data_IF_315485113887
#
_entry.id   IF_315485113887
#
_cell.length_a   1.000
_cell.length_b   1.000
_cell.length_c   1.000
_cell.angle_alpha   90.00
_cell.angle_beta   90.00
_cell.angle_gamma   90.00
#
_symmetry.space_group_name_H-M   'P 1'
#
loop_
_entity.id
_entity.type
_entity.pdbx_description
1 polymer ?
#
# COMPACT_ATOMS: atom_id res chain seq x y z
N UNK A 1 -13.31 -32.93 24.11
CA UNK A 1 -14.72 -32.53 24.82
C UNK A 1 -15.08 -32.79 25.92
N UNK A 2 -15.23 -31.89 26.71
CA UNK A 2 -15.82 -31.91 28.42
C UNK A 2 -17.72 -31.22 28.63
N UNK A 3 -18.03 -32.65 27.91
CA UNK A 3 -19.60 -32.26 27.86
C UNK A 3 -20.42 -32.96 28.72
N UNK A 4 -21.39 -32.33 29.98
CA UNK A 4 -22.18 -33.37 30.32
C UNK A 4 -23.14 -34.34 29.72
N UNK A 5 -23.73 -35.25 30.88
CA UNK A 5 -25.17 -36.09 29.86
C UNK A 5 -26.38 -35.41 29.36
N UNK A 6 -26.15 -34.36 30.23
CA UNK A 6 -27.47 -33.38 30.27
C UNK A 6 -27.19 -32.72 29.04
N UNK A 7 -25.76 -31.85 28.61
CA UNK A 7 -25.77 -30.81 27.50
C UNK A 7 -25.74 -32.07 26.14
N UNK A 8 -24.97 -33.13 26.08
CA UNK A 8 -25.18 -34.20 25.39
C UNK A 8 -26.71 -34.51 24.57
N UNK A 9 -27.73 -34.70 26.04
CA UNK A 9 -28.97 -34.93 25.58
C UNK A 9 -29.87 -33.69 24.82
N UNK A 10 -29.64 -32.19 25.53
CA UNK A 10 -29.84 -31.04 24.51
C UNK A 10 -29.20 -30.84 23.43
N UNK A 11 -28.44 -30.69 23.12
CA UNK A 11 -27.43 -31.11 21.88
C UNK A 11 -28.15 -31.82 21.09
N UNK A 12 -28.37 -33.21 21.18
CA UNK A 12 -28.99 -34.32 20.10
C UNK A 12 -29.95 -33.90 19.99
N UNK A 13 -31.02 -33.12 20.88
CA UNK A 13 -32.71 -32.54 20.59
C UNK A 13 -32.74 -31.67 19.81
N UNK A 14 -31.98 -30.83 19.59
CA UNK A 14 -31.79 -29.92 18.91
C UNK A 14 -31.28 -30.35 17.51
N UNK A 15 -30.31 -30.77 17.54
CA UNK A 15 -30.47 -32.01 16.27
C UNK A 15 -31.37 -32.28 15.43
N UNK A 16 -31.53 -33.39 16.31
CA UNK A 16 -32.73 -34.34 15.89
C UNK A 16 -33.67 -33.12 15.52
N UNK A 17 -34.14 -31.52 15.84
CA UNK A 17 -35.15 -30.61 15.75
C UNK A 17 -34.97 -29.94 14.10
N UNK A 18 -33.95 -29.87 13.82
CA UNK A 18 -33.21 -29.24 13.10
C UNK A 18 -33.22 -28.03 13.41
N UNK A 19 -32.69 -27.78 14.65
CA UNK A 19 -33.25 -26.21 15.46
C UNK A 19 -31.52 -25.75 15.62
N UNK A 20 -30.86 -24.67 15.43
CA UNK A 20 -29.71 -23.71 15.84
C UNK A 20 -29.04 -24.45 16.91
N UNK A 21 -27.85 -24.83 17.10
CA UNK A 21 -27.37 -24.64 18.54
C UNK A 21 -26.97 -24.03 19.23
N UNK A 22 -27.41 -23.43 20.64
CA UNK A 22 -26.68 -22.66 21.48
C UNK A 22 -25.40 -22.40 21.13
N UNK A 23 -25.23 -20.94 20.84
CA UNK A 23 -23.04 -20.30 20.92
C UNK A 23 -22.73 -20.69 22.52
N UNK A 24 -23.13 -21.23 23.42
CA UNK A 24 -22.72 -21.52 24.91
C UNK A 24 -22.20 -23.23 24.27
N UNK A 25 -22.70 -23.58 22.97
CA UNK A 25 -22.24 -24.93 22.84
C UNK A 25 -20.77 -25.16 21.60
N UNK A 26 -20.69 -23.65 21.54
CA UNK A 26 -19.85 -23.69 20.06
C UNK A 26 -18.30 -23.86 20.67
N UNK A 27 -17.77 -23.15 21.86
CA UNK A 27 -16.29 -23.36 22.37
C UNK A 27 -16.41 -24.77 23.14
N UNK A 28 -16.95 -25.92 23.49
CA UNK A 28 -17.72 -26.97 24.28
C UNK A 28 -17.20 -28.19 23.25
N UNK A 29 -17.95 -28.08 22.03
CA UNK A 29 -17.84 -29.24 21.14
C UNK A 29 -16.64 -29.44 20.10
N UNK A 30 -15.52 -28.07 20.22
CA UNK A 30 -14.09 -28.36 19.50
C UNK A 30 -13.17 -28.15 20.35
N UNK A 31 -12.24 -29.32 20.43
CA UNK A 31 -11.02 -29.25 21.35
C UNK A 31 -10.33 -27.86 21.14
N UNK A 32 -9.43 -27.56 22.25
CA UNK A 32 -9.06 -26.31 22.90
C UNK A 32 -7.54 -26.05 21.32
N UNK A 33 -8.40 -25.41 20.29
CA UNK A 33 -7.61 -24.31 19.79
C UNK A 33 -8.31 -23.13 20.04
N UNK A 34 -7.38 -22.35 20.72
CA UNK A 34 -7.13 -21.11 21.21
C UNK A 34 -7.87 -20.40 19.31
N UNK A 35 -8.25 -20.66 18.48
CA UNK A 35 -8.73 -19.71 17.95
C UNK A 35 -9.85 -18.31 17.68
N UNK A 36 -9.26 -17.16 18.06
CA UNK A 36 -10.30 -16.23 17.92
C UNK A 36 -11.05 -16.22 16.70
N UNK A 37 -12.22 -15.96 16.41
CA UNK A 37 -12.68 -16.01 15.07
C UNK A 37 -13.69 -15.10 15.32
N UNK A 38 -13.96 -14.38 13.76
CA UNK A 38 -14.66 -13.34 13.79
C UNK A 38 -16.43 -13.77 13.33
N UNK A 39 -17.32 -13.58 13.93
CA UNK A 39 -18.64 -13.94 13.70
C UNK A 39 -19.28 -12.65 12.70
N UNK A 40 -19.38 -12.63 11.84
CA UNK A 40 -20.64 -12.18 11.27
C UNK A 40 -21.60 -12.65 10.00
N UNK A 41 -23.30 -12.15 10.41
CA UNK A 41 -24.31 -12.71 8.77
C UNK A 41 -23.66 -13.21 7.47
N UNK A 42 -23.56 -14.61 7.19
CA UNK A 42 -23.16 -15.06 6.12
C UNK A 42 -21.68 -15.32 5.60
N UNK A 43 -21.17 -15.39 6.81
CA UNK A 43 -19.83 -15.90 7.02
C UNK A 43 -19.55 -17.26 6.55
N UNK A 44 -18.64 -17.50 5.61
CA UNK A 44 -18.56 -18.47 4.75
C UNK A 44 -17.44 -18.66 4.59
N UNK A 45 -16.76 -20.17 4.52
CA UNK A 45 -15.26 -20.48 4.32
C UNK A 45 -14.99 -20.71 2.46
N UNK A 46 -16.30 -20.84 1.95
CA UNK A 46 -16.22 -21.05 0.54
C UNK A 46 -15.55 -19.88 0.03
N UNK A 47 -15.10 -19.92 -0.66
CA UNK A 47 -13.98 -18.86 -1.19
C UNK A 47 -14.30 -19.26 -2.85
N UNK A 48 -14.37 -17.89 -3.52
CA UNK A 48 -15.14 -18.12 -5.09
C UNK A 48 -14.02 -18.66 -5.86
N UNK A 49 -14.20 -19.27 -6.31
CA UNK A 49 -13.45 -20.13 -7.37
C UNK A 49 -13.91 -20.42 -9.28
N UNK A 50 -13.62 -19.31 -9.66
CA UNK A 50 -14.18 -19.00 -11.05
C UNK A 50 -13.54 -18.72 -11.86
N UNK A 51 -13.21 -19.35 -12.80
CA UNK A 51 -12.56 -18.91 -14.10
C UNK A 51 -13.02 -18.24 -15.48
N UNK A 52 -12.28 -16.82 -15.29
CA UNK A 52 -12.80 -15.67 -16.38
C UNK A 52 -11.56 -15.52 -17.30
N UNK A 53 -12.26 -15.39 -18.63
CA UNK A 53 -11.43 -14.50 -19.53
C UNK A 53 -11.32 -13.27 -19.41
N UNK A 54 -10.72 -12.61 -18.65
CA UNK A 54 -10.23 -11.25 -18.72
C UNK A 54 -10.13 -10.50 -19.82
N UNK A 55 -10.77 -9.68 -20.31
CA UNK A 55 -9.88 -8.38 -21.40
C UNK A 55 -8.59 -8.02 -20.03
N UNK A 56 -7.38 -8.04 -20.64
CA UNK A 56 -6.31 -7.38 -20.07
C UNK A 56 -6.63 -5.95 -21.25
N UNK A 57 -6.98 -4.84 -20.37
CA UNK A 57 -6.96 -3.29 -21.22
C UNK A 57 -5.97 -3.17 -21.89
N UNK A 58 -4.31 -2.93 -20.75
CA UNK A 58 -3.20 -2.38 -21.41
C UNK A 58 -2.11 -3.37 -21.24
N UNK A 59 -1.30 -3.40 -21.95
CA UNK A 59 0.51 -3.63 -21.52
C UNK A 59 0.89 -2.33 -21.23
N UNK A 60 1.63 -2.04 -20.25
CA UNK A 60 2.50 -0.57 -19.81
C UNK A 60 3.65 -1.24 -19.49
N UNK A 61 4.61 -1.24 -20.98
CA UNK A 61 5.65 -1.63 -21.11
C UNK A 61 6.67 -0.32 -21.14
N UNK A 62 6.58 1.04 -20.99
CA UNK A 62 7.83 2.00 -20.69
C UNK A 62 7.32 2.49 -19.51
N UNK A 63 7.96 2.89 -18.20
CA UNK A 63 8.48 4.02 -17.55
C UNK A 63 7.98 5.36 -18.30
N UNK A 64 6.52 5.67 -18.33
CA UNK A 64 6.49 7.55 -19.01
C UNK A 64 8.10 8.51 -18.55
N UNK A 65 8.51 8.41 -19.33
CA UNK A 65 10.27 9.46 -19.33
C UNK A 65 9.58 10.54 -18.75
N UNK A 66 9.90 10.70 -17.52
CA UNK A 66 10.09 12.21 -17.17
C UNK A 66 11.09 12.63 -17.23
N UNK A 67 11.48 13.89 -18.22
CA UNK A 67 11.97 14.14 -18.49
C UNK A 67 12.78 14.79 -17.38
N UNK A 68 13.16 15.48 -16.77
CA UNK A 68 13.31 16.52 -15.65
C UNK A 68 13.56 17.33 -15.96
N UNK A 69 12.35 18.55 -15.69
CA UNK A 69 12.35 19.73 -16.12
C UNK A 69 13.35 20.76 -15.33
N UNK A 70 14.56 20.93 -15.77
CA UNK A 70 15.33 21.89 -15.63
C UNK A 70 14.83 23.39 -16.37
N UNK A 71 14.02 24.04 -14.69
CA UNK A 71 13.43 25.11 -15.01
C UNK A 71 14.66 26.58 -14.75
N UNK A 72 15.90 26.53 -15.58
CA UNK A 72 16.24 27.38 -15.73
C UNK A 72 16.04 28.73 -15.90
N UNK A 73 15.40 29.77 -15.21
CA UNK A 73 15.00 30.56 -14.95
C UNK A 73 16.17 32.40 -15.37
N UNK A 74 16.62 31.60 -16.19
CA UNK A 74 17.18 33.04 -17.07
C UNK A 74 16.06 34.27 -17.71
N UNK A 75 16.30 35.00 -16.44
CA UNK A 75 15.55 36.52 -17.07
C UNK A 75 16.51 37.32 -17.88
N UNK A 76 15.99 37.55 -19.56
CA UNK A 76 16.59 38.90 -20.39
C UNK A 76 15.56 39.19 -21.12
N UNK A 77 14.76 40.09 -20.56
CA UNK A 77 15.16 41.32 -20.96
C UNK A 77 15.31 41.91 -22.35
N UNK A 78 14.15 42.06 -23.11
CA UNK A 78 14.41 43.55 -24.02
C UNK A 78 13.76 43.02 -25.45
N UNK A 79 13.00 43.57 -26.33
CA UNK A 79 13.11 44.19 -27.30
C UNK A 79 12.04 43.67 -28.60
N UNK A 80 11.30 43.60 -28.77
CA UNK A 80 10.18 43.57 -30.24
C UNK A 80 10.71 44.17 -31.45
N UNK A 81 11.56 43.32 -32.53
CA UNK A 81 11.13 44.38 -33.74
C UNK A 81 10.73 43.04 -34.77
N UNK A 82 9.90 43.37 -35.21
CA UNK A 82 9.38 42.45 -36.38
C UNK A 82 10.27 42.28 -37.82
N UNK A 83 9.93 40.78 -38.52
CA UNK A 83 9.54 40.70 -39.50
C UNK A 83 9.16 39.37 -40.28
N UNK A 84 8.01 39.60 -41.18
CA UNK A 84 7.38 38.49 -41.95
C UNK A 84 8.15 37.33 -42.63
N UNK A 85 7.72 35.99 -42.71
CA UNK A 85 7.78 35.17 -43.68
C UNK A 85 9.18 34.04 -42.84
N UNK A 86 8.52 32.70 -42.41
CA UNK A 86 9.07 31.52 -43.19
C UNK A 86 7.90 30.24 -43.09
N UNK A 87 7.30 30.18 -43.49
CA UNK A 87 6.50 28.34 -43.51
C UNK A 87 6.10 27.58 -42.31
N UNK A 88 5.09 27.87 -42.28
CA UNK A 88 4.51 27.05 -41.28
C UNK A 88 4.83 25.61 -41.57
N UNK A 89 5.36 24.77 -41.55
CA UNK A 89 5.43 22.72 -41.68
C UNK A 89 3.97 22.85 -40.89
N UNK A 90 2.77 22.41 -41.69
CA UNK A 90 1.40 21.79 -40.90
C UNK A 90 1.65 20.14 -41.16
N UNK A 91 2.42 20.05 -39.67
CA UNK A 91 2.31 18.94 -39.52
C UNK A 91 1.08 18.38 -39.36
N UNK A 92 0.52 17.93 -40.37
CA UNK A 92 -1.11 17.19 -40.73
C UNK A 92 -0.84 16.06 -39.25
N UNK A 93 -1.47 15.68 -38.61
CA UNK A 93 -2.17 14.96 -37.61
C UNK A 93 -2.79 14.01 -38.50
N UNK A 94 -3.08 12.88 -38.27
CA UNK A 94 -3.57 11.89 -39.44
C UNK A 94 -4.82 11.89 -37.89
N UNK A 95 -6.48 12.07 -38.46
CA UNK A 95 -7.30 11.79 -37.98
C UNK A 95 -7.73 10.27 -38.00
N UNK A 96 -7.03 9.32 -36.90
CA UNK A 96 -7.53 8.24 -36.40
C UNK A 96 -6.87 7.64 -36.08
N UNK A 97 -6.28 7.90 -34.59
CA UNK A 97 -5.62 6.77 -33.79
C UNK A 97 -6.69 4.97 -33.92
N UNK A 98 -5.94 4.18 -34.11
CA UNK A 98 -6.41 2.98 -33.74
C UNK A 98 -6.66 3.01 -32.53
N UNK A 99 -7.83 1.99 -32.23
CA UNK A 99 -8.54 2.06 -30.64
C UNK A 99 -7.58 1.59 -29.67
N UNK A 100 -6.52 0.91 -30.77
CA UNK A 100 -5.57 -0.08 -29.57
C UNK A 100 -4.10 0.91 -30.10
N UNK A 101 -3.25 1.51 -28.97
CA UNK A 101 -2.19 1.66 -29.69
C UNK A 101 -0.81 0.24 -29.37
N UNK A 102 -0.17 0.36 -30.46
CA UNK A 102 0.70 -0.81 -30.42
C UNK A 102 2.10 -0.28 -30.15
N UNK A 103 2.51 0.80 -30.06
CA UNK A 103 4.13 1.47 -29.10
C UNK A 103 4.28 1.06 -28.19
N UNK A 104 5.18 0.39 -27.53
CA UNK A 104 5.58 0.40 -26.37
C UNK A 104 5.80 -1.34 -25.76
N UNK A 105 4.96 -2.46 -26.69
CA UNK A 105 4.86 -3.43 -26.51
C UNK A 105 6.40 -4.39 -25.97
N UNK A 106 6.49 -4.57 -24.59
CA UNK A 106 7.78 -4.97 -24.43
C UNK A 106 8.06 -6.62 -24.53
N UNK A 107 8.68 -7.24 -25.43
CA UNK A 107 9.27 -8.13 -26.67
C UNK A 107 9.49 -9.16 -25.81
N UNK A 108 10.31 -9.34 -24.70
CA UNK A 108 10.33 -10.61 -23.84
C UNK A 108 10.75 -10.35 -22.07
N UNK A 109 10.65 -11.50 -21.31
CA UNK A 109 9.74 -11.10 -19.95
C UNK A 109 8.66 -10.78 -19.78
N UNK A 110 8.59 -10.73 -18.29
CA UNK A 110 7.17 -10.03 -17.51
C UNK A 110 6.47 -8.73 -17.96
N UNK A 111 5.43 -8.57 -18.44
CA UNK A 111 4.79 -7.27 -19.10
C UNK A 111 3.75 -6.75 -18.12
N UNK A 112 3.58 -4.98 -17.90
CA UNK A 112 2.69 -4.84 -16.70
C UNK A 112 1.47 -5.09 -17.43
N UNK A 113 0.34 -5.18 -17.03
CA UNK A 113 -0.68 -5.55 -16.93
C UNK A 113 -2.16 -4.63 -16.07
N UNK A 114 -2.85 -4.10 -16.82
CA UNK A 114 -4.27 -3.56 -16.64
C UNK A 114 -5.36 -4.29 -17.25
N UNK A 115 -6.24 -4.81 -16.03
CA UNK A 115 -7.39 -5.72 -15.65
C UNK A 115 -8.45 -5.52 -15.28
N UNK A 116 -9.70 -5.18 -16.06
CA UNK A 116 -10.51 -4.47 -15.70
C UNK A 116 -11.81 -5.77 -15.12
N UNK A 117 -12.57 -5.19 -14.74
CA UNK A 117 -13.53 -6.29 -13.80
C UNK A 117 -14.30 -6.03 -12.76
N UNK A 118 -14.65 -6.81 -11.91
CA UNK A 118 -15.00 -7.24 -10.21
C UNK A 118 -13.26 -7.89 -9.67
N UNK A 119 -12.46 -7.19 -8.97
CA UNK A 119 -11.52 -7.65 -8.22
C UNK A 119 -11.76 -8.89 -7.44
N UNK A 120 -12.65 -9.45 -6.95
CA UNK A 120 -13.05 -10.68 -6.67
C UNK A 120 -13.06 -11.82 -7.68
N UNK A 121 -13.75 -11.55 -8.28
CA UNK A 121 -13.91 -12.75 -9.91
C UNK A 121 -12.61 -12.42 -10.27
N UNK A 122 -11.54 -11.43 -10.64
CA UNK A 122 -10.62 -11.18 -11.25
C UNK A 122 -9.31 -12.13 -10.38
N UNK A 123 -8.97 -11.74 -8.87
CA UNK A 123 -8.72 -12.49 -8.38
C UNK A 123 -8.64 -14.08 -7.92
N UNK A 124 -9.85 -14.27 -7.95
CA UNK A 124 -10.05 -15.73 -8.55
C UNK A 124 -9.80 -16.27 -9.49
N UNK A 125 -9.87 -15.75 -10.79
CA UNK A 125 -8.94 -15.98 -12.18
C UNK A 125 -7.76 -16.13 -12.07
N UNK A 126 -7.16 -15.32 -11.72
CA UNK A 126 -5.62 -15.17 -11.35
C UNK A 126 -5.17 -16.22 -10.74
N UNK A 127 -5.98 -16.92 -9.60
CA UNK A 127 -5.64 -18.05 -8.67
C UNK A 127 -5.93 -19.27 -9.15
N UNK A 128 -6.98 -19.41 -9.93
CA UNK A 128 -7.35 -20.84 -10.57
C UNK A 128 -7.44 -21.07 -12.30
N UNK A 129 -7.21 -19.74 -12.26
CA UNK A 129 -7.22 -19.79 -14.05
C UNK A 129 -5.71 -19.66 -14.88
N UNK A 130 -5.93 -19.68 -16.53
CA UNK A 130 -4.80 -19.94 -17.22
C UNK A 130 -3.15 -19.11 -16.62
N UNK A 131 -3.52 -17.82 -15.97
CA UNK A 131 -2.83 -16.97 -16.09
C UNK A 131 -1.85 -17.24 -14.59
N UNK A 132 -2.56 -18.35 -13.75
CA UNK A 132 -1.52 -18.45 -12.63
C UNK A 132 -0.22 -19.59 -12.69
N UNK A 133 -0.28 -20.26 -13.52
CA UNK A 133 0.97 -20.91 -14.43
C UNK A 133 2.02 -19.57 -14.50
N UNK A 134 1.37 -18.30 -15.51
CA UNK A 134 2.66 -17.44 -15.82
C UNK A 134 3.02 -16.84 -14.53
N UNK A 135 1.99 -16.45 -13.80
CA UNK A 135 2.52 -15.83 -12.48
C UNK A 135 3.61 -16.78 -11.55
N UNK A 136 2.94 -17.96 -11.70
CA UNK A 136 4.22 -18.97 -11.23
C UNK A 136 6.25 -18.62 -11.71
N UNK A 137 5.24 -19.30 -12.77
CA UNK A 137 7.00 -19.13 -13.33
C UNK A 137 7.46 -17.81 -13.77
N UNK A 138 6.69 -16.55 -13.53
CA UNK A 138 7.68 -15.18 -13.30
C UNK A 138 8.20 -14.78 -11.26
N UNK A 139 7.88 -16.30 -10.52
CA UNK A 139 8.25 -15.96 -9.81
C UNK A 139 7.60 -15.32 -8.50
N UNK A 140 6.22 -15.43 -9.45
CA UNK A 140 4.54 -15.25 -8.28
C UNK A 140 4.72 -13.64 -7.82
N UNK A 141 3.43 -13.70 -7.05
CA UNK A 141 3.02 -12.08 -6.54
C UNK A 141 3.78 -11.57 -5.38
N UNK A 142 4.81 -10.75 -5.65
CA UNK A 142 5.51 -10.52 -4.30
C UNK A 142 4.79 -9.60 -3.39
N UNK A 143 4.25 -8.65 -3.81
CA UNK A 143 4.03 -7.40 -3.42
C UNK A 143 2.19 -7.28 -3.73
N UNK A 144 1.49 -6.81 -2.77
CA UNK A 144 0.05 -6.43 -2.93
C UNK A 144 0.09 -5.03 -1.84
N UNK A 145 -0.33 -3.96 -2.55
CA UNK A 145 -1.19 -2.83 -2.03
C UNK A 145 -2.07 -2.81 -2.74
N UNK A 146 -3.06 -2.40 -1.06
CA UNK A 146 -4.60 -1.95 -1.57
C UNK A 146 -5.36 -0.89 -1.10
N UNK A 147 -6.26 -0.04 -1.42
CA UNK A 147 -6.93 1.15 -0.86
C UNK A 147 -8.89 0.37 -1.11
N UNK A 148 -8.85 -0.26 -0.35
CA UNK A 148 -9.95 -0.84 -0.20
C UNK A 148 -11.53 0.78 0.31
N UNK A 149 -12.18 0.64 -0.16
CA UNK A 149 -13.56 1.79 0.58
C UNK A 149 -13.32 1.80 2.01
N UNK A 150 -13.43 3.11 2.53
CA UNK A 150 -13.69 3.43 4.04
C UNK A 150 -14.55 3.24 4.56
N UNK A 151 -15.63 3.14 3.92
CA UNK A 151 -17.06 2.69 4.58
C UNK A 151 -17.45 4.64 4.53
N UNK A 152 -17.60 4.77 4.05
CA UNK A 152 -18.04 6.69 4.44
C UNK A 152 -18.97 7.20 4.15
N UNK A 153 -20.30 6.22 3.72
CA UNK A 153 -21.47 6.37 3.35
C UNK A 153 -21.51 7.29 2.19
N UNK A 154 -20.98 7.57 1.14
CA UNK A 154 -20.94 8.79 0.16
C UNK A 154 -21.83 8.28 -1.12
N UNK A 155 -22.66 9.09 -0.99
CA UNK A 155 -22.70 8.79 -2.42
C UNK A 155 -21.93 9.13 -3.78
N UNK A 156 -21.25 8.18 -4.49
CA UNK A 156 -20.43 8.94 -5.40
C UNK A 156 -20.83 9.05 -6.96
N UNK A 157 -22.30 8.94 -7.06
CA UNK A 157 -23.02 9.88 -8.37
C UNK A 157 -22.17 11.41 -9.00
N UNK A 158 -21.46 10.74 -10.18
CA UNK A 158 -21.20 12.01 -10.24
C UNK A 158 -21.83 12.35 -11.67
N UNK A 159 -21.74 13.66 -12.16
CA UNK A 159 -22.73 14.49 -12.52
C UNK A 159 -21.62 15.00 -13.63
N UNK A 160 -21.78 14.35 -14.64
CA UNK A 160 -20.99 14.37 -16.42
C UNK A 160 -22.03 15.66 -16.86
N UNK A 161 -20.76 16.49 -16.97
CA UNK A 161 -21.63 17.84 -18.19
C UNK A 161 -21.10 17.47 -19.34
N UNK A 162 -21.97 17.61 -20.50
CA UNK A 162 -21.48 17.25 -22.02
C UNK A 162 -22.22 18.20 -22.69
N UNK A 163 -21.47 19.50 -22.46
CA UNK A 163 -22.36 20.69 -24.00
C UNK A 163 -23.13 21.36 -22.69
N UNK A 164 -24.49 21.15 -23.24
CA UNK A 164 -25.44 22.15 -22.39
C UNK A 164 -26.06 20.91 -21.03
N UNK A 165 -25.84 19.91 -21.48
CA UNK A 165 -26.61 18.68 -21.21
C UNK A 165 -26.08 18.11 -19.62
N UNK A 166 -26.52 17.79 -18.61
CA UNK A 166 -26.07 17.31 -16.98
C UNK A 166 -26.46 15.91 -17.45
N UNK A 167 -25.81 15.07 -17.18
CA UNK A 167 -26.10 13.55 -17.69
C UNK A 167 -25.26 13.04 -15.89
N UNK A 168 -26.55 12.63 -15.10
CA UNK A 168 -25.73 11.86 -13.84
C UNK A 168 -25.89 10.37 -14.03
N UNK A 169 -23.89 10.27 -14.19
CA UNK A 169 -24.04 8.64 -14.38
C UNK A 169 -24.61 7.99 -13.09
N UNK A 170 -25.43 6.91 -13.50
CA UNK A 170 -25.87 5.91 -12.29
C UNK A 170 -24.67 5.28 -12.10
N UNK A 171 -24.30 4.45 -10.82
CA UNK A 171 -23.70 3.56 -11.17
C UNK A 171 -23.57 1.88 -11.50
N UNK A 172 -23.05 1.58 -12.59
CA UNK A 172 -23.02 0.29 -13.21
C UNK A 172 -23.94 -0.88 -11.87
N UNK A 173 -23.86 -1.44 -12.46
CA UNK A 173 -23.76 -2.97 -10.91
C UNK A 173 -22.79 -3.43 -10.82
N UNK A 174 -21.25 -3.57 -11.55
CA UNK A 174 -19.97 -3.58 -10.53
C UNK A 174 -19.37 -2.61 -9.56
N UNK A 175 -19.79 -1.17 -10.45
CA UNK A 175 -19.79 0.04 -9.73
C UNK A 175 -20.83 0.32 -8.47
N UNK A 176 -21.87 -0.63 -8.67
CA UNK A 176 -22.98 -0.39 -7.52
C UNK A 176 -21.90 -1.61 -6.14
N UNK A 177 -21.65 -2.42 -6.76
CA UNK A 177 -21.03 -3.42 -5.91
C UNK A 177 -19.96 -2.97 -4.61
N UNK A 178 -18.88 -1.94 -5.85
CA UNK A 178 -18.10 -1.06 -4.97
C UNK A 178 -18.55 0.52 -4.15
N UNK A 179 -19.33 0.79 -4.93
CA UNK A 179 -20.67 2.23 -4.43
C UNK A 179 -22.00 1.98 -3.71
N UNK A 180 -21.97 0.63 -3.14
CA UNK A 180 -22.83 1.08 -2.16
C UNK A 180 -22.15 1.10 -0.76
N UNK A 181 -21.41 2.62 -0.60
CA UNK A 181 -21.37 3.05 0.59
C UNK A 181 -22.65 2.83 1.46
N UNK A 182 -23.60 2.48 1.24
CA UNK A 182 -24.78 2.19 1.81
C UNK A 182 -25.58 1.15 2.09
N UNK A 183 -23.94 0.27 2.49
CA UNK A 183 -24.79 -0.96 2.72
C UNK A 183 -25.41 -0.43 4.42
N UNK A 184 -26.79 -0.92 3.72
CA UNK A 184 -28.13 -0.49 5.43
C UNK A 184 -27.92 -1.75 6.12
N UNK A 185 -26.47 -2.36 6.19
CA UNK A 185 -26.22 -3.38 7.12
C UNK A 185 -25.15 -3.48 8.85
N UNK A 186 -24.33 -1.90 7.74
CA UNK A 186 -23.50 -2.08 8.66
C UNK A 186 -21.94 -2.47 8.57
N UNK A 187 -20.87 -2.63 9.42
CA UNK A 187 -19.97 -3.11 9.42
C UNK A 187 -19.70 -4.77 9.00
N UNK A 188 -20.54 -5.41 8.73
CA UNK A 188 -20.55 -7.04 8.67
C UNK A 188 -20.95 -7.41 7.06
N UNK A 189 -20.82 -6.28 5.87
CA UNK A 189 -21.13 -6.28 4.49
C UNK A 189 -19.66 -5.69 4.01
N UNK A 190 -18.91 -4.80 5.28
CA UNK A 190 -17.58 -4.41 4.50
C UNK A 190 -16.52 -5.55 4.79
N UNK A 191 -17.13 -5.84 5.90
CA UNK A 191 -16.03 -7.39 6.69
C UNK A 191 -16.04 -8.68 5.46
N UNK A 192 -17.47 -8.88 4.85
CA UNK A 192 -17.69 -10.17 4.25
C UNK A 192 -17.27 -9.72 2.78
N UNK A 193 -16.61 -8.24 2.17
CA UNK A 193 -16.77 -7.43 0.89
C UNK A 193 -15.03 -8.12 1.07
N UNK A 194 -14.27 -7.42 2.22
CA UNK A 194 -12.84 -7.33 1.92
C UNK A 194 -12.26 -9.00 2.79
N UNK A 195 -13.42 -9.84 3.24
CA UNK A 195 -12.61 -11.24 3.62
C UNK A 195 -12.26 -11.83 2.43
N UNK A 196 -13.49 -11.99 1.71
CA UNK A 196 -13.62 -13.39 0.55
C UNK A 196 -11.93 -12.66 -0.36
N UNK A 197 -11.99 -10.98 -0.52
CA UNK A 197 -10.52 -10.41 -1.49
C UNK A 197 -9.44 -10.63 -0.91
N UNK A 198 -9.11 -10.89 0.54
CA UNK A 198 -7.69 -10.86 1.42
C UNK A 198 -7.82 -12.55 1.32
N UNK A 199 -8.70 -13.36 1.66
CA UNK A 199 -8.08 -14.54 1.31
C UNK A 199 -7.78 -15.27 0.02
N UNK A 200 -8.06 -14.67 -1.32
CA UNK A 200 -7.58 -14.76 -2.32
C UNK A 200 -6.41 -14.25 -2.97
N UNK A 201 -6.32 -12.89 -1.85
CA UNK A 201 -4.87 -12.09 -2.15
C UNK A 201 -3.88 -12.82 -1.54
N UNK A 202 -4.11 -14.09 -0.11
CA UNK A 202 -3.17 -14.25 0.98
C UNK A 202 -3.07 -15.78 -0.23
N UNK A 203 -3.72 -16.62 -0.98
CA UNK A 203 -3.15 -17.90 -1.75
C UNK A 203 -2.60 -17.24 -3.36
N UNK A 204 -2.95 -16.24 -3.32
CA UNK A 204 -2.17 -15.60 -4.21
C UNK A 204 -0.59 -15.25 -4.03
N UNK A 205 -0.38 -14.18 -2.66
CA UNK A 205 1.20 -14.26 -2.21
C UNK A 205 2.05 -14.91 -2.38
N UNK A 206 3.19 -15.23 -2.60
CA UNK A 206 4.30 -15.81 -2.36
C UNK A 206 5.17 -15.82 -1.03
N UNK A 207 5.84 -16.99 -0.57
CA UNK A 207 5.96 -17.01 0.67
C UNK A 207 6.79 -15.95 1.61
N UNK A 208 7.53 -15.61 0.35
CA UNK A 208 8.24 -13.88 1.09
C UNK A 208 8.15 -12.31 0.52
N UNK A 209 6.35 -13.17 0.48
CA UNK A 209 5.74 -11.75 -0.15
C UNK A 209 5.35 -10.63 0.97
N UNK A 210 4.90 -9.19 0.92
CA UNK A 210 4.47 -8.58 1.40
C UNK A 210 2.80 -7.94 1.66
N UNK A 211 1.70 -7.46 2.12
CA UNK A 211 0.91 -6.80 1.35
C UNK A 211 0.87 -5.73 2.80
N UNK A 212 0.43 -4.69 1.68
CA UNK A 212 -0.19 -3.12 2.49
C UNK A 212 -1.54 -2.96 2.47
N UNK A 213 -2.20 -2.74 3.70
CA UNK A 213 -3.59 -2.39 3.30
C UNK A 213 -3.70 -0.87 3.91
N UNK A 214 -3.93 -0.11 3.25
CA UNK A 214 -4.45 1.42 3.64
C UNK A 214 -5.42 1.44 4.38
N UNK A 215 -6.12 2.31 5.27
CA UNK A 215 -7.21 2.39 6.29
C UNK A 215 -7.07 3.59 6.85
N UNK A 216 -8.41 4.74 6.72
CA UNK A 216 -8.87 5.32 7.49
C UNK A 216 -8.99 5.12 8.86
N UNK A 217 -9.01 5.47 9.75
CA UNK A 217 -10.15 5.63 11.01
C UNK A 217 -11.38 4.61 11.75
N UNK A 218 -12.00 4.68 10.37
CA UNK A 218 -13.79 4.36 10.69
C UNK A 218 -12.86 2.65 10.40
N UNK A 219 -12.37 2.29 9.32
CA UNK A 219 -12.48 0.65 9.54
C UNK A 219 -11.10 -0.46 9.54
N UNK A 220 -9.98 1.12 10.36
CA UNK A 220 -9.08 0.16 10.55
C UNK A 220 -8.96 -0.96 11.44
N UNK A 221 -9.55 -1.07 12.47
CA UNK A 221 -10.48 -1.68 13.61
C UNK A 221 -10.44 -3.44 13.32
N UNK A 222 -11.44 -3.15 12.56
CA UNK A 222 -12.01 -4.11 11.36
C UNK A 222 -11.50 -4.86 10.41
N UNK A 223 -10.46 -4.29 9.77
CA UNK A 223 -9.55 -4.52 8.78
C UNK A 223 -8.27 -5.41 9.08
N UNK A 224 -7.72 -4.68 10.47
CA UNK A 224 -6.92 -5.26 11.48
C UNK A 224 -7.21 -6.53 11.70
N UNK A 225 -8.76 -6.77 12.33
CA UNK A 225 -9.05 -8.18 12.92
C UNK A 225 -9.61 -9.31 11.68
N UNK A 226 -9.89 -8.79 10.67
CA UNK A 226 -10.04 -9.55 10.01
C UNK A 226 -8.77 -10.22 9.16
N UNK A 227 -7.47 -9.40 8.77
CA UNK A 227 -5.86 -9.61 8.52
C UNK A 227 -5.35 -10.97 8.94
N UNK A 228 -5.52 -10.19 10.78
CA UNK A 228 -5.44 -11.52 11.40
C UNK A 228 -5.62 -13.02 11.20
N UNK A 229 -7.38 -13.05 10.85
CA UNK A 229 -8.16 -13.92 10.75
C UNK A 229 -7.36 -14.96 9.69
N UNK A 230 -7.28 -13.87 8.36
CA UNK A 230 -6.97 -14.48 6.93
C UNK A 230 -5.43 -15.04 7.28
N UNK A 231 -4.33 -14.02 7.60
CA UNK A 231 -3.03 -13.97 7.60
C UNK A 231 -2.48 -14.53 8.88
N UNK A 232 -3.02 -14.66 10.08
CA UNK A 232 -2.64 -14.74 11.32
C UNK A 232 -1.79 -14.18 11.44
N UNK A 233 -1.77 -13.56 13.51
CA UNK A 233 -1.42 -12.64 13.93
C UNK A 233 -0.21 -12.69 13.99
N UNK A 234 0.93 -13.81 14.29
CA UNK A 234 2.54 -13.69 14.10
C UNK A 234 3.38 -13.27 13.12
N UNK A 235 2.20 -12.93 11.53
CA UNK A 235 2.87 -12.52 10.37
C UNK A 235 2.39 -11.04 10.26
N UNK A 236 1.99 -10.42 11.59
CA UNK A 236 1.85 -8.60 11.56
C UNK A 236 2.98 -8.34 11.31
N UNK A 237 3.31 -7.15 10.82
CA UNK A 237 4.86 -6.57 10.78
C UNK A 237 4.28 -5.03 11.60
N UNK A 238 3.74 -4.42 11.27
CA UNK A 238 3.73 -3.28 11.83
C UNK A 238 2.67 -2.78 11.11
N UNK A 239 2.13 -1.38 11.62
CA UNK A 239 1.08 -0.24 11.32
C UNK A 239 1.51 1.46 10.97
N UNK A 240 2.03 1.61 10.15
CA UNK A 240 2.35 2.63 9.49
C UNK A 240 1.74 3.79 9.30
N UNK A 241 1.87 5.38 9.96
CA UNK A 241 0.98 6.41 10.17
C UNK A 241 1.41 6.77 9.01
N UNK A 242 0.65 7.56 7.73
CA UNK A 242 0.52 8.85 7.61
C UNK A 242 -0.02 10.16 7.48
N UNK A 243 0.85 11.18 7.75
CA UNK A 243 -0.16 12.55 7.67
C UNK A 243 -0.78 12.85 6.42
N UNK A 244 -2.05 12.85 6.20
CA UNK A 244 -2.43 13.52 5.39
C UNK A 244 -2.51 15.15 4.75
N UNK A 245 -2.95 15.86 6.03
CA UNK A 245 -2.72 17.36 5.94
C UNK A 245 -2.99 17.75 7.22
N UNK A 246 -2.03 19.11 7.75
CA UNK A 246 -2.32 19.51 9.11
C UNK A 246 -3.54 20.26 9.37
N UNK A 247 -4.09 20.36 10.36
CA UNK A 247 -5.29 20.73 10.61
C UNK A 247 -5.40 22.08 10.05
N UNK A 248 -6.84 22.68 9.61
CA UNK A 248 -6.56 24.36 8.99
C UNK A 248 -7.93 24.54 9.18
N UNK A 249 -8.38 26.26 9.34
CA UNK A 249 -9.72 26.64 9.91
C UNK A 249 -10.34 26.13 10.59
N UNK A 250 -12.25 25.80 10.81
CA UNK A 250 -12.54 25.23 11.81
C UNK A 250 -12.16 23.82 12.42
N UNK A 251 -11.17 23.04 11.62
CA UNK A 251 -10.90 22.05 12.27
C UNK A 251 -9.26 22.03 13.47
N UNK A 252 -8.59 23.37 12.98
CA UNK A 252 -7.84 23.91 13.90
C UNK A 252 -8.35 24.11 15.44
N UNK A 253 -9.65 24.65 15.27
CA UNK A 253 -10.11 25.61 16.52
C UNK A 253 -10.87 24.58 16.92
N UNK A 254 -11.32 23.27 16.60
CA UNK A 254 -12.17 22.40 16.72
C UNK A 254 -12.04 21.61 18.35
N UNK A 255 -12.71 21.65 19.18
CA UNK A 255 -13.02 21.14 20.55
C UNK A 255 -12.99 19.38 20.25
N UNK A 256 -11.77 19.05 19.59
CA UNK A 256 -11.23 17.59 19.58
C UNK A 256 -9.84 17.71 18.84
N UNK A 257 -9.23 16.68 18.55
CA UNK A 257 -7.94 16.59 18.44
C UNK A 257 -8.51 16.54 16.08
N UNK A 258 -7.73 16.81 15.54
CA UNK A 258 -7.73 16.70 13.92
C UNK A 258 -7.55 15.42 13.99
N UNK A 259 -8.57 14.46 12.56
CA UNK A 259 -8.36 13.48 12.30
C UNK A 259 -7.21 13.70 11.09
N UNK A 260 -6.08 13.88 11.45
CA UNK A 260 -5.17 14.14 10.50
C UNK A 260 -4.69 13.20 9.44
N UNK A 261 -4.40 11.78 9.92
CA UNK A 261 -3.71 10.66 9.72
C UNK A 261 -4.56 9.44 9.44
N UNK A 262 -3.97 8.82 8.55
CA UNK A 262 -4.35 6.96 8.14
C UNK A 262 -3.53 6.23 8.30
N UNK A 263 -3.86 5.05 8.09
CA UNK A 263 -3.11 4.03 8.64
C UNK A 263 -3.05 3.16 7.34
N UNK A 264 -1.69 2.21 7.57
CA UNK A 264 -1.22 1.19 6.20
C UNK A 264 -1.02 -0.20 7.16
N UNK A 265 -1.52 -1.22 7.14
CA UNK A 265 -1.20 -2.14 7.69
C UNK A 265 -0.51 -2.83 7.13
N UNK A 266 1.03 -3.50 7.52
CA UNK A 266 2.02 -3.95 6.94
C UNK A 266 1.96 -5.68 7.44
N UNK A 267 1.56 -6.65 6.76
CA UNK A 267 1.15 -7.77 6.64
C UNK A 267 2.48 -8.76 5.60
N UNK A 268 3.05 -9.99 6.27
CA UNK A 268 3.88 -10.53 5.30
C UNK A 268 2.83 -12.16 5.61
N UNK A 269 3.45 -12.81 4.28
CA UNK A 269 2.46 -14.18 4.28
C UNK A 269 2.85 -14.99 5.39
N UNK A 270 4.44 -15.44 5.14
CA UNK A 270 5.29 -15.83 6.64
C UNK A 270 6.62 -15.16 7.32
N UNK A 271 7.01 -16.29 8.34
CA UNK A 271 7.94 -15.64 9.07
C UNK A 271 9.27 -15.11 7.86
N UNK A 272 9.74 -15.89 6.59
CA UNK A 272 10.68 -15.55 5.69
C UNK A 272 9.99 -14.29 4.82
N UNK A 273 10.66 -13.39 5.16
CA UNK A 273 10.04 -12.32 4.08
C UNK A 273 10.94 -11.41 3.66
N UNK A 274 10.82 -11.02 2.39
CA UNK A 274 11.92 -9.82 1.94
C UNK A 274 11.92 -8.17 2.38
N UNK A 275 12.36 -7.93 3.39
CA UNK A 275 12.74 -6.50 3.65
C UNK A 275 13.52 -5.61 2.79
N UNK A 276 13.60 -4.68 2.56
CA UNK A 276 14.45 -4.01 1.39
C UNK A 276 14.70 -2.38 2.44
N UNK A 277 15.77 -2.12 3.28
CA UNK A 277 15.75 -1.24 4.45
C UNK A 277 15.84 -0.02 2.96
N UNK A 278 14.89 1.34 3.52
CA UNK A 278 14.62 2.62 2.76
C UNK A 278 15.32 3.61 3.80
N UNK A 279 16.21 4.96 3.04
CA UNK A 279 16.68 5.90 3.63
C UNK A 279 16.48 6.57 3.15
N UNK A 280 16.49 7.79 3.79
CA UNK A 280 16.00 9.20 3.29
C UNK A 280 17.70 9.81 3.44
N UNK A 281 17.53 11.17 2.73
CA UNK A 281 18.86 12.02 3.09
C UNK A 281 18.82 12.79 4.49
N UNK A 282 19.79 12.61 5.85
CA UNK A 282 20.16 13.45 6.46
C UNK A 282 19.27 14.61 6.54
N UNK A 283 18.53 15.39 7.64
CA UNK A 283 18.19 16.63 6.96
C UNK A 283 19.57 17.72 7.58
N UNK A 284 19.90 18.76 6.89
CA UNK A 284 20.90 19.65 7.20
C UNK A 284 21.30 20.08 8.40
N UNK A 285 20.53 20.07 9.38
CA UNK A 285 20.42 20.97 10.58
C UNK A 285 21.05 19.85 11.51
N UNK A 286 20.88 17.86 11.13
CA UNK A 286 21.11 16.80 11.28
C UNK A 286 22.51 16.67 11.64
N UNK A 287 23.18 16.73 10.00
CA UNK A 287 24.17 16.61 9.50
C UNK A 287 25.83 18.14 10.27
N UNK A 288 24.78 19.33 10.44
CA UNK A 288 25.50 19.84 10.91
C UNK A 288 26.17 19.78 12.07
N UNK A 289 24.78 19.04 13.22
CA UNK A 289 24.75 19.35 14.69
C UNK A 289 26.04 17.72 14.84
N UNK A 290 25.55 16.40 13.57
CA UNK A 290 25.87 15.12 14.60
C UNK A 290 27.70 15.20 13.55
N UNK A 291 27.82 14.84 12.45
CA UNK A 291 28.65 15.21 11.32
C UNK A 291 29.61 16.39 11.35
N UNK A 292 30.47 16.96 12.77
CA UNK A 292 30.65 18.18 13.09
C UNK A 292 32.43 18.12 12.69
N UNK A 293 33.18 16.82 12.80
CA UNK A 293 34.04 16.79 13.03
C UNK A 293 34.75 16.15 11.40
N UNK A 294 36.40 16.67 11.23
CA UNK A 294 36.96 16.56 9.80
C UNK A 294 38.23 15.83 10.35
N UNK A 295 38.17 14.70 9.24
CA UNK A 295 39.71 13.80 9.27
C UNK A 295 40.70 14.99 8.55
N UNK A 296 42.10 14.15 8.67
CA UNK A 296 43.62 14.83 7.64
C UNK A 296 42.89 14.95 6.27
N UNK A 297 42.05 14.09 5.42
CA UNK A 297 41.77 14.25 4.38
C UNK A 297 40.49 15.12 4.03
N UNK A 298 39.88 15.63 4.67
CA UNK A 298 38.97 16.93 4.92
C UNK A 298 37.16 15.93 5.32
N UNK A 299 36.64 14.63 5.34
CA UNK A 299 36.39 14.15 5.31
C UNK A 299 35.59 14.28 6.78
N UNK A 300 34.11 14.51 6.57
CA UNK A 300 33.30 15.18 7.82
C UNK A 300 32.81 13.63 8.23
N UNK A 301 32.99 13.56 9.82
CA UNK A 301 32.54 12.43 10.26
C UNK A 301 31.54 12.53 11.94
N UNK A 302 31.14 11.68 12.20
CA UNK A 302 30.97 11.52 13.51
C UNK A 302 31.32 10.36 14.59
N UNK A 303 31.04 10.58 15.91
CA UNK A 303 31.44 9.50 16.77
C UNK A 303 30.20 9.08 17.36
N UNK A 304 30.26 7.82 17.35
CA UNK A 304 29.03 6.42 17.58
C UNK A 304 29.63 6.35 19.06
N UNK A 305 28.62 5.71 19.98
CA UNK A 305 29.12 4.89 21.08
C UNK A 305 29.21 3.39 20.30
N UNK A 306 30.30 2.51 20.76
CA UNK A 306 30.75 1.83 20.31
C UNK A 306 29.72 0.15 20.66
N UNK A 307 29.06 0.65 21.47
CA UNK A 307 28.06 -0.89 21.85
C UNK A 307 28.70 -1.91 22.66
N UNK A 308 28.46 -3.11 22.02
CA UNK A 308 28.88 -4.46 22.48
C UNK A 308 29.34 -5.07 21.64
N UNK A 309 29.93 -3.75 20.55
CA UNK A 309 30.87 -5.05 19.59
C UNK A 309 32.24 -5.80 20.10
N UNK A 310 32.36 -6.89 20.25
CA UNK A 310 33.51 -8.03 20.69
C UNK A 310 35.15 -6.98 20.57
N UNK A 311 35.33 -7.65 21.27
CA UNK A 311 36.99 -7.19 21.41
C UNK A 311 37.91 -6.98 20.14
N UNK A 312 37.41 -8.48 19.37
CA UNK A 312 38.24 -8.92 18.10
C UNK A 312 37.75 -7.42 16.65
N UNK A 313 36.10 -7.17 16.88
CA UNK A 313 35.74 -6.15 16.09
C UNK A 313 36.28 -4.44 16.39
N UNK A 314 36.82 -4.70 17.16
CA UNK A 314 36.99 -3.58 17.86
C UNK A 314 38.56 -3.11 17.18
N UNK A 315 39.31 -4.51 17.37
CA UNK A 315 40.66 -3.97 16.97
C UNK A 315 40.57 -4.11 15.26
N UNK A 316 40.14 -4.96 14.90
CA UNK A 316 39.68 -4.39 13.42
C UNK A 316 39.31 -3.27 13.14
N UNK A 317 38.25 -2.54 13.86
CA UNK A 317 38.19 -1.28 13.83
C UNK A 317 39.02 -0.24 13.70
N UNK A 318 40.10 -1.00 14.93
CA UNK A 318 40.99 0.10 14.65
C UNK A 318 42.47 -0.10 13.90
N UNK A 319 42.41 -1.19 13.59
CA UNK A 319 43.29 -1.09 12.10
C UNK A 319 42.54 -0.30 10.96
N UNK A 320 41.51 -0.21 11.10
CA UNK A 320 40.95 0.09 9.83
C UNK A 320 40.54 2.18 10.24
N UNK A 321 41.17 2.47 11.25
CA UNK A 321 41.28 3.98 11.59
C UNK A 321 39.87 4.19 11.84
N UNK A 322 39.19 3.63 12.69
CA UNK A 322 37.65 3.89 12.57
C UNK A 322 37.53 3.65 14.15
N UNK A 323 38.33 3.84 15.07
CA UNK A 323 38.22 4.30 16.85
C UNK A 323 39.02 5.17 16.96
N UNK A 324 37.29 5.81 18.11
CA UNK A 324 37.95 7.07 18.55
C UNK A 324 38.49 7.20 20.16
N UNK A 325 39.67 7.32 20.37
CA UNK A 325 39.52 7.08 21.88
C UNK A 325 39.97 8.23 22.78
N UNK A 326 38.71 8.11 23.99
CA UNK A 326 38.63 9.32 24.60
C UNK A 326 39.64 9.35 26.03
N UNK A 327 39.73 10.63 26.43
CA UNK A 327 40.81 10.79 27.46
C UNK A 327 40.27 10.05 28.69
N UNK A 328 38.94 9.30 29.05
CA UNK A 328 38.74 8.67 29.81
C UNK A 328 38.57 7.05 29.47
N UNK A 329 39.55 6.73 29.00
CA UNK A 329 39.69 5.16 28.37
C UNK A 329 37.93 4.21 27.37
N UNK A 330 37.36 5.33 27.73
CA UNK A 330 36.03 5.14 26.71
C UNK A 330 36.73 5.47 25.29
N UNK A 331 35.99 3.84 24.35
CA UNK A 331 36.03 4.15 22.60
C UNK A 331 34.95 4.73 22.20
N UNK A 332 34.90 4.94 21.21
CA UNK A 332 34.03 5.39 20.05
C UNK A 332 34.15 4.91 19.04
N UNK A 333 33.07 4.93 17.56
CA UNK A 333 33.04 4.44 16.65
C UNK A 333 33.20 5.89 15.75
N UNK A 334 33.94 5.70 14.77
CA UNK A 334 34.08 6.88 13.72
C UNK A 334 33.17 6.38 12.49
N UNK A 335 31.86 7.34 12.29
CA UNK A 335 31.12 6.84 11.12
C UNK A 335 31.21 8.13 10.11
N UNK A 336 32.11 8.07 8.88
CA UNK A 336 31.69 9.43 7.85
C UNK A 336 30.50 9.23 7.40
N UNK A 337 30.33 10.92 6.47
CA UNK A 337 29.22 11.07 6.11
C UNK A 337 28.99 10.60 4.97
N UNK A 338 29.95 10.60 3.91
CA UNK A 338 29.96 9.84 2.61
C UNK A 338 29.88 8.47 2.54
N UNK A 339 29.83 7.65 3.54
CA UNK A 339 29.15 6.32 3.91
C UNK A 339 27.89 6.01 4.21
N UNK A 340 27.25 7.46 4.55
CA UNK A 340 26.19 6.85 5.40
C UNK A 340 24.94 7.02 4.25
N UNK A 341 24.26 5.60 4.86
CA UNK A 341 22.72 5.50 3.74
C UNK A 341 22.03 6.69 4.30
N UNK A 342 22.47 7.46 5.36
CA UNK A 342 20.80 8.83 5.69
C UNK A 342 20.29 7.83 6.76
N UNK A 343 18.93 9.00 7.23
CA UNK A 343 18.29 8.59 8.02
C UNK A 343 17.15 7.17 7.59
N UNK A 344 16.97 6.16 8.40
CA UNK A 344 16.04 5.03 7.96
C UNK A 344 14.69 6.25 8.13
N UNK A 345 13.90 5.06 7.02
CA UNK A 345 12.87 5.26 7.27
C UNK A 345 12.07 5.00 7.91
N UNK A 346 10.92 5.40 9.02
CA UNK A 346 10.08 4.90 9.70
C UNK A 346 9.05 4.64 9.72
N UNK A 347 8.29 3.88 10.42
CA UNK A 347 6.60 3.61 10.46
C UNK A 347 5.48 5.35 10.54
N UNK A 348 6.52 6.26 10.78
CA UNK A 348 5.48 7.58 11.05
C UNK A 348 6.17 8.53 9.81
N UNK A 349 4.98 8.92 8.48
CA UNK A 349 4.96 8.97 7.62
C UNK A 349 4.99 11.11 7.64
N UNK A 350 5.61 11.97 7.85
CA UNK A 350 5.32 13.19 8.22
C UNK A 350 5.48 13.89 6.93
N UNK A 351 6.08 13.65 5.66
CA UNK A 351 6.80 14.46 4.37
C UNK A 351 6.15 13.81 3.76
N UNK A 352 5.17 13.01 3.68
CA UNK A 352 4.09 13.08 2.17
C UNK A 352 3.64 14.50 1.76
N UNK A 353 3.69 15.42 0.88
CA UNK A 353 3.26 16.10 0.43
C UNK A 353 1.72 16.17 -0.11
N UNK A 354 1.13 17.33 0.52
CA UNK A 354 -0.79 17.65 -0.31
C UNK A 354 -0.73 17.04 -1.83
N UNK A 355 -0.87 16.31 -2.62
CA UNK A 355 -1.32 16.26 -4.21
C UNK A 355 -2.30 17.51 -4.26
N UNK A 356 -2.05 18.64 -4.61
CA UNK A 356 -2.56 19.86 -4.68
C UNK A 356 -3.12 19.50 -6.14
N UNK A 357 -4.56 19.19 -6.64
CA UNK A 357 -4.83 18.90 -7.90
C UNK A 357 -4.64 20.00 -8.68
N UNK A 358 -4.72 21.00 -8.43
CA UNK A 358 -4.05 22.32 -9.72
C UNK A 358 -2.74 21.41 -10.12
N UNK A 359 -1.56 21.49 -9.19
CA UNK A 359 -0.40 20.81 -9.42
C UNK A 359 -0.70 19.56 -10.30
N UNK A 360 -1.96 18.74 -10.71
CA UNK A 360 -1.71 17.62 -11.82
C UNK A 360 -2.38 18.22 -12.99
N UNK A 361 -2.95 19.65 -13.29
CA UNK A 361 -2.32 20.05 -14.54
C UNK A 361 -1.07 20.56 -15.17
N UNK A 362 0.01 19.96 -14.29
CA UNK A 362 0.99 20.21 -14.76
C UNK A 362 1.75 18.63 -15.05
N UNK A 363 1.25 17.17 -14.19
CA UNK A 363 1.31 16.23 -14.56
C UNK A 363 1.02 15.43 -15.53
N UNK A 364 1.38 15.85 -16.46
CA UNK A 364 0.58 14.80 -18.04
C UNK A 364 -0.02 13.80 -17.54
N UNK A 365 -0.54 13.45 -16.05
CA UNK A 365 -0.62 11.74 -16.24
C UNK A 365 -2.69 12.02 -15.83
N UNK A 366 -3.17 13.24 -16.06
CA UNK A 366 -4.57 13.05 -15.55
C UNK A 366 -4.91 13.38 -16.75
N UNK A 367 -5.20 12.68 -17.89
CA UNK A 367 -6.32 12.78 -19.09
C UNK A 367 -6.04 11.29 -19.57
N UNK A 368 -6.86 10.92 -19.15
CA UNK A 368 -8.18 9.78 -20.74
C UNK A 368 -9.29 9.87 -19.72
#
# INVERSE_FOLDING_TARGET
>A
MKLTDTEKREILKLIEADKPLPDKYRFMLFDDKREVELVWNGKTSEVTNLVLPFQVIEQVDEPRNSKPIMAVNKRKSGKVIGDHSRTAAVDKYPVQRPLFDTRGRQKSGWTNKLIWGDNKLILSSLKNGPLRAEIEKEGGIKLICIDPPFDVGADFSMDIEIGDDTFTKKPNVLEELAYRDTWGKGADSFIAMIYERLVLMRDLLVENGSIYVHCDWRVNSFMRLVMEEVFGTSVYRNEIRWKRQPPRGAKAISRQYARSSDSMLYYTKSDSYTWNAQFKEYDQKYILSKFNKQDKDGRWYRIDNIGDYSEKSIAEFRKKGRIYDYPSGKVGLIRYLDEAKGEAITDIWLDINEVIVKQIRFSKFARQ
#
